data_IF_947702996323
#
_entry.id   IF_947702996323
#
_cell.length_a   1.000
_cell.length_b   1.000
_cell.length_c   1.000
_cell.angle_alpha   90.00
_cell.angle_beta   90.00
_cell.angle_gamma   90.00
#
_symmetry.space_group_name_H-M   'P 1'
#
loop_
_entity.id
_entity.type
_entity.pdbx_description
1 polymer ?
#
# COMPACT_ATOMS: atom_id res chain seq x y z
N UNK A 1 35.31 25.22 -13.96
CA UNK A 1 34.29 25.53 -13.38
C UNK A 1 33.10 24.93 -13.41
N UNK A 2 32.86 23.50 -12.93
CA UNK A 2 32.25 22.61 -12.57
C UNK A 2 31.45 23.24 -10.99
N UNK A 3 29.77 23.56 -11.31
CA UNK A 3 29.36 23.91 -9.69
C UNK A 3 29.06 22.28 -9.43
N UNK A 4 29.73 21.98 -8.49
CA UNK A 4 29.56 20.67 -7.44
C UNK A 4 27.72 21.07 -7.28
N UNK A 5 27.22 19.77 -7.10
CA UNK A 5 26.12 19.77 -6.34
C UNK A 5 25.88 19.67 -4.42
N UNK A 6 25.30 20.38 -4.02
CA UNK A 6 25.03 20.37 -3.04
C UNK A 6 24.01 18.96 -2.04
N UNK A 7 23.41 18.49 -3.10
CA UNK A 7 22.19 17.61 -2.56
C UNK A 7 22.77 16.42 -2.48
N UNK A 8 24.03 15.94 -3.64
CA UNK A 8 24.95 14.72 -3.52
C UNK A 8 25.61 14.24 -2.03
N UNK A 9 25.66 15.52 -1.59
CA UNK A 9 26.76 15.22 0.09
C UNK A 9 25.85 14.52 1.55
N UNK A 10 24.43 15.49 0.89
CA UNK A 10 23.43 15.45 1.84
C UNK A 10 22.65 13.85 2.11
N UNK A 11 22.93 12.80 0.63
CA UNK A 11 22.12 11.95 0.73
C UNK A 11 23.53 10.91 1.01
N UNK A 12 24.54 11.12 1.12
CA UNK A 12 25.60 10.15 1.58
C UNK A 12 25.67 10.04 2.62
N UNK A 13 25.62 11.32 3.53
CA UNK A 13 26.03 11.55 4.92
C UNK A 13 24.85 10.64 5.57
N UNK A 14 22.99 10.39 5.21
CA UNK A 14 22.11 10.06 5.56
C UNK A 14 22.66 8.02 5.35
N UNK A 15 23.24 7.99 4.60
CA UNK A 15 23.59 6.59 3.87
C UNK A 15 24.98 5.96 5.32
N UNK A 16 25.51 6.59 5.25
CA UNK A 16 27.03 6.18 6.41
C UNK A 16 26.35 6.25 7.77
N UNK A 17 25.27 7.05 8.20
CA UNK A 17 24.44 7.77 9.70
C UNK A 17 23.75 6.16 9.85
N UNK A 18 23.20 5.74 8.69
CA UNK A 18 22.24 4.31 8.41
C UNK A 18 23.25 3.20 8.81
N UNK A 19 24.27 2.59 7.88
CA UNK A 19 25.11 2.16 8.35
C UNK A 19 25.48 1.76 9.68
N UNK A 20 25.69 2.94 10.47
CA UNK A 20 26.66 3.01 11.41
C UNK A 20 25.73 2.50 12.94
N UNK A 21 24.12 3.07 12.55
CA UNK A 21 22.69 2.85 13.56
C UNK A 21 22.66 0.87 13.04
N UNK A 22 22.84 0.41 12.29
CA UNK A 22 22.72 -1.15 12.48
C UNK A 22 23.62 -1.95 12.62
N UNK A 23 25.00 -1.37 12.41
CA UNK A 23 26.25 -1.77 13.45
C UNK A 23 26.27 -2.01 14.53
N UNK A 24 25.51 -0.85 15.42
CA UNK A 24 25.58 -0.97 16.86
C UNK A 24 24.65 -1.83 17.22
N UNK A 25 23.23 -1.72 16.66
CA UNK A 25 22.13 -2.34 16.31
C UNK A 25 22.52 -4.24 16.55
N UNK A 26 23.20 -4.29 16.01
CA UNK A 26 23.91 -5.84 15.98
C UNK A 26 24.84 -6.29 16.87
N UNK A 27 26.02 -5.36 17.46
CA UNK A 27 26.42 -5.47 18.88
C UNK A 27 25.99 -5.39 20.08
N UNK A 28 24.53 -4.74 19.84
CA UNK A 28 23.99 -4.70 21.25
C UNK A 28 22.58 -5.99 21.54
N UNK A 29 22.92 -6.98 20.47
CA UNK A 29 22.15 -8.29 20.55
C UNK A 29 22.69 -9.54 21.03
N UNK A 30 24.32 -9.27 21.09
CA UNK A 30 25.27 -10.63 21.23
C UNK A 30 25.36 -10.65 22.60
N UNK A 31 25.43 -9.43 23.38
CA UNK A 31 25.67 -9.39 24.71
C UNK A 31 25.09 -9.59 25.66
N UNK A 32 23.39 -10.86 25.49
CA UNK A 32 22.39 -10.61 26.43
C UNK A 32 22.00 -12.51 26.35
N UNK A 33 23.07 -13.25 26.68
CA UNK A 33 23.05 -14.50 26.80
C UNK A 33 23.37 -15.00 27.76
N UNK A 34 23.05 -14.47 29.24
CA UNK A 34 23.63 -15.48 30.54
C UNK A 34 22.46 -14.46 31.62
N UNK A 35 21.55 -15.27 32.23
CA UNK A 35 21.40 -15.27 33.82
C UNK A 35 19.86 -14.40 33.80
N UNK A 36 18.74 -15.63 33.32
CA UNK A 36 17.29 -14.88 34.65
C UNK A 36 16.75 -15.67 34.50
N UNK A 37 16.13 -16.37 35.78
CA UNK A 37 15.00 -17.20 36.14
C UNK A 37 13.96 -16.55 36.20
N UNK A 38 13.20 -17.94 35.38
CA UNK A 38 11.74 -17.71 34.79
C UNK A 38 11.30 -17.07 36.26
N UNK A 39 10.49 -16.46 36.24
CA UNK A 39 9.27 -15.79 37.08
C UNK A 39 8.17 -16.15 36.12
N UNK A 40 6.72 -16.61 35.78
CA UNK A 40 5.30 -16.58 35.90
C UNK A 40 4.88 -15.47 35.72
N UNK A 41 5.25 -14.36 34.65
CA UNK A 41 4.23 -13.69 34.72
C UNK A 41 3.01 -13.42 33.71
N UNK A 42 1.73 -13.44 34.36
CA UNK A 42 0.67 -13.50 33.43
C UNK A 42 0.71 -12.46 31.80
N UNK A 43 0.67 -12.98 30.75
CA UNK A 43 0.48 -12.51 29.84
C UNK A 43 -1.14 -12.35 29.58
N UNK A 44 -1.61 -11.38 30.35
CA UNK A 44 -2.73 -11.77 30.20
C UNK A 44 -3.43 -9.75 29.87
N UNK A 45 -2.61 -9.11 30.49
CA UNK A 45 -2.83 -7.43 30.57
C UNK A 45 -2.15 -6.67 29.80
N UNK A 46 -1.93 -6.92 28.44
CA UNK A 46 -0.97 -6.27 27.99
C UNK A 46 -1.11 -5.55 26.54
N UNK A 47 -2.08 -6.26 26.12
CA UNK A 47 -2.56 -5.90 24.79
C UNK A 47 -3.79 -4.84 25.04
N UNK A 48 -3.47 -3.70 25.16
CA UNK A 48 -4.31 -2.27 24.47
C UNK A 48 -3.90 -2.38 22.88
N UNK A 49 -4.51 -2.84 22.17
CA UNK A 49 -4.52 -2.62 20.92
C UNK A 49 -4.94 -1.47 20.85
N UNK A 50 -4.66 -0.23 20.29
CA UNK A 50 -5.86 0.70 20.05
C UNK A 50 -6.73 0.43 19.16
N UNK A 51 -7.64 1.31 20.08
CA UNK A 51 -8.78 1.15 18.92
C UNK A 51 -8.89 0.84 17.60
N UNK A 52 -9.74 0.38 16.81
CA UNK A 52 -9.64 0.07 14.90
C UNK A 52 -9.68 1.82 14.81
N UNK A 53 -9.09 2.33 14.07
CA UNK A 53 -9.02 3.21 13.67
C UNK A 53 -10.38 3.12 12.75
N UNK A 54 -10.99 4.19 12.94
CA UNK A 54 -12.41 4.28 12.23
C UNK A 54 -11.95 4.06 10.75
N UNK A 55 -12.52 3.31 9.79
CA UNK A 55 -12.33 2.47 8.72
C UNK A 55 -12.61 3.87 7.45
N UNK A 56 -11.72 4.68 7.61
CA UNK A 56 -11.89 6.25 6.28
C UNK A 56 -11.69 5.48 4.83
N UNK A 57 -12.23 4.38 4.88
CA UNK A 57 -12.73 3.07 3.68
C UNK A 57 -13.69 3.80 3.20
N UNK A 58 -14.85 3.62 4.27
CA UNK A 58 -16.29 3.47 4.13
C UNK A 58 -16.66 5.30 3.55
N UNK A 59 -16.31 6.28 4.46
CA UNK A 59 -16.47 7.69 3.85
C UNK A 59 -15.74 7.82 2.70
N UNK A 60 -15.02 7.41 2.66
CA UNK A 60 -14.10 7.46 0.92
C UNK A 60 -14.73 7.20 -0.49
N UNK A 61 -15.35 5.82 0.26
CA UNK A 61 -16.41 4.93 -1.03
C UNK A 61 -18.01 5.68 -1.36
N UNK A 62 -18.13 6.61 -0.07
CA UNK A 62 -19.48 7.35 0.05
C UNK A 62 -19.29 8.76 -1.15
N UNK A 63 -18.23 9.49 -0.84
CA UNK A 63 -17.74 10.52 -1.65
C UNK A 63 -17.26 10.31 -3.35
N UNK A 64 -16.72 8.97 -3.09
CA UNK A 64 -17.07 8.64 -4.90
C UNK A 64 -18.13 8.39 -5.36
N UNK A 65 -19.05 7.17 -4.69
CA UNK A 65 -20.21 7.11 -4.64
C UNK A 65 -20.90 8.18 -5.30
N UNK A 66 -20.99 9.30 -4.82
CA UNK A 66 -21.73 10.70 -5.08
C UNK A 66 -21.28 11.61 -6.32
N UNK A 67 -19.72 11.72 -6.63
CA UNK A 67 -19.17 12.05 -7.73
C UNK A 67 -20.10 11.28 -8.65
N UNK A 68 -19.55 9.19 -8.53
CA UNK A 68 -20.40 9.06 -9.96
C UNK A 68 -21.60 8.88 -9.77
N UNK A 69 -22.78 9.34 -9.26
CA UNK A 69 -24.15 9.69 -9.86
C UNK A 69 -24.25 10.31 -10.51
N UNK A 70 -23.43 11.91 -10.38
CA UNK A 70 -23.20 12.69 -10.91
C UNK A 70 -22.67 12.65 -12.23
N UNK A 71 -21.87 11.78 -12.86
CA UNK A 71 -21.03 12.02 -13.97
C UNK A 71 -22.84 11.06 -14.77
N UNK A 72 -23.95 10.52 -14.54
CA UNK A 72 -24.98 10.06 -15.62
C UNK A 72 -25.94 11.67 -16.78
N UNK A 73 -25.42 12.47 -16.76
CA UNK A 73 -26.25 13.28 -17.54
C UNK A 73 -25.73 13.90 -19.21
N UNK A 74 -26.93 13.67 -19.82
CA UNK A 74 -27.87 14.22 -20.89
C UNK A 74 -26.26 13.84 -22.32
N UNK A 75 -26.53 12.81 -23.09
CA UNK A 75 -25.71 12.58 -24.34
C UNK A 75 -25.32 11.58 -24.74
N UNK A 76 -24.85 10.78 -25.73
CA UNK A 76 -24.84 9.41 -26.15
C UNK A 76 -23.67 8.78 -24.80
N UNK A 77 -24.65 8.07 -24.47
CA UNK A 77 -23.98 7.33 -22.65
C UNK A 77 -22.74 7.07 -22.77
N UNK A 78 -21.81 7.90 -22.28
CA UNK A 78 -20.48 7.95 -22.16
C UNK A 78 -20.28 6.84 -21.40
N UNK A 79 -19.63 6.00 -21.55
CA UNK A 79 -19.03 4.65 -20.82
C UNK A 79 -18.48 5.35 -19.32
N UNK A 80 -18.71 4.75 -18.66
CA UNK A 80 -18.64 5.40 -17.15
C UNK A 80 -16.72 4.86 -17.03
N UNK A 81 -16.35 3.91 -17.54
CA UNK A 81 -15.09 3.78 -17.82
C UNK A 81 -14.00 4.69 -18.24
N UNK A 82 -14.59 5.46 -19.97
CA UNK A 82 -14.03 6.20 -20.64
C UNK A 82 -13.56 7.76 -19.49
N UNK A 83 -14.69 7.82 -18.92
CA UNK A 83 -14.60 8.86 -18.14
C UNK A 83 -13.90 8.69 -17.09
N UNK A 84 -13.80 7.91 -16.07
CA UNK A 84 -12.83 7.63 -15.27
C UNK A 84 -11.54 7.90 -15.59
N UNK A 85 -11.03 6.76 -16.45
CA UNK A 85 -9.69 6.65 -17.29
C UNK A 85 -9.48 8.33 -17.81
N UNK A 86 -10.61 8.57 -18.78
CA UNK A 86 -10.07 10.20 -18.73
C UNK A 86 -9.51 10.56 -17.71
N UNK A 87 -9.42 10.26 -16.72
CA UNK A 87 -9.02 11.35 -15.76
C UNK A 87 -7.14 11.13 -15.43
N UNK A 88 -6.98 10.24 -16.54
CA UNK A 88 -5.67 9.90 -16.54
C UNK A 88 -4.63 10.24 -17.94
N UNK A 89 -3.64 10.25 -17.94
CA UNK A 89 -2.52 10.25 -19.37
C UNK A 89 -1.42 8.61 -19.20
N UNK A 90 -1.12 8.35 -19.64
CA UNK A 90 0.03 7.33 -19.51
C UNK A 90 1.24 8.13 -19.19
N UNK A 91 2.09 7.58 -18.78
CA UNK A 91 3.50 8.00 -18.26
C UNK A 91 4.17 8.94 -19.58
N UNK A 92 4.39 7.38 -20.87
CA UNK A 92 4.60 6.96 -21.89
C UNK A 92 4.04 7.80 -23.20
N UNK A 93 2.60 8.49 -23.00
CA UNK A 93 1.83 8.81 -23.76
C UNK A 93 0.97 10.03 -23.57
N UNK A 94 0.70 10.57 -23.83
CA UNK A 94 -0.35 12.12 -23.59
C UNK A 94 -2.02 11.15 -23.53
N UNK A 95 -2.31 10.18 -23.90
CA UNK A 95 -3.99 9.74 -24.30
C UNK A 95 -3.90 8.91 -23.00
N UNK A 96 -4.93 8.88 -22.81
CA UNK A 96 -5.76 8.21 -21.68
C UNK A 96 -5.31 6.34 -21.75
N UNK A 97 -5.17 5.91 -20.18
CA UNK A 97 -5.31 4.17 -20.28
C UNK A 97 -5.78 3.45 -20.96
N UNK A 98 -6.14 2.57 -21.64
CA UNK A 98 -7.33 1.41 -22.30
C UNK A 98 -7.52 0.94 -21.13
N UNK A 99 -8.92 0.17 -20.84
CA UNK A 99 -9.55 -0.41 -19.97
C UNK A 99 -8.77 -1.95 -19.40
N UNK A 100 -8.04 -2.43 -20.33
CA UNK A 100 -7.50 -3.54 -20.90
C UNK A 100 -5.65 -3.45 -19.98
N UNK A 101 -5.49 -2.22 -20.36
CA UNK A 101 -4.04 -1.87 -19.46
C UNK A 101 -4.29 -2.06 -18.27
N UNK A 102 -5.71 -1.04 -17.37
CA UNK A 102 -5.31 -1.30 -15.83
C UNK A 102 -5.97 -2.31 -15.91
N UNK A 103 -7.05 -3.68 -16.33
CA UNK A 103 -7.23 -4.79 -15.90
C UNK A 103 -5.99 -6.01 -15.42
N UNK A 104 -5.30 -5.70 -16.80
CA UNK A 104 -3.79 -6.55 -16.93
C UNK A 104 -2.90 -6.03 -15.55
N UNK A 105 -2.61 -4.55 -15.39
CA UNK A 105 -1.73 -4.33 -14.52
C UNK A 105 -2.27 -4.87 -12.93
N UNK A 106 -3.60 -4.37 -12.60
CA UNK A 106 -4.51 -5.24 -11.56
C UNK A 106 -3.97 -6.50 -11.25
N UNK A 107 -4.52 -7.25 -12.00
CA UNK A 107 -4.57 -8.31 -11.77
C UNK A 107 -3.05 -9.31 -12.21
N UNK A 108 -1.95 -8.60 -13.01
CA UNK A 108 -0.82 -8.94 -12.77
C UNK A 108 0.06 -8.87 -11.54
N UNK A 109 -0.09 -8.05 -11.01
CA UNK A 109 -0.28 -7.20 -9.44
C UNK A 109 -0.54 -8.33 -8.46
N UNK A 110 -1.82 -8.42 -8.63
CA UNK A 110 -2.31 -9.48 -7.32
C UNK A 110 -1.83 -10.68 -7.77
N UNK A 111 -1.69 -11.51 -8.63
CA UNK A 111 -1.20 -12.95 -8.82
C UNK A 111 0.41 -12.91 -8.36
N UNK A 112 1.10 -11.65 -8.48
CA UNK A 112 2.47 -11.62 -8.19
C UNK A 112 2.47 -11.56 -6.50
N UNK A 113 1.68 -10.80 -5.70
CA UNK A 113 0.97 -10.23 -4.45
C UNK A 113 1.18 -12.18 -4.23
N UNK A 114 0.53 -12.66 -4.38
CA UNK A 114 -0.48 -14.32 -3.98
C UNK A 114 1.31 -14.83 -4.02
N UNK A 115 1.65 -14.98 -5.02
CA UNK A 115 3.18 -15.26 -5.65
C UNK A 115 4.81 -15.16 -4.67
N UNK A 116 4.32 -13.70 -3.85
CA UNK A 116 5.43 -13.53 -3.23
C UNK A 116 4.90 -13.64 -1.17
N UNK A 117 3.84 -13.78 -1.43
CA UNK A 117 3.67 -14.54 -0.14
C UNK A 117 3.49 -15.88 -0.10
N UNK A 118 3.30 -16.74 -1.01
CA UNK A 118 3.68 -18.17 -0.96
C UNK A 118 5.14 -18.36 -1.01
N UNK A 119 5.80 -17.70 -1.29
CA UNK A 119 7.39 -17.77 -0.89
C UNK A 119 7.99 -16.72 0.00
N UNK A 120 7.47 -15.97 0.74
CA UNK A 120 7.14 -15.21 1.91
C UNK A 120 8.29 -13.79 1.43
N UNK A 121 8.09 -13.68 0.22
CA UNK A 121 9.29 -12.71 0.00
C UNK A 121 8.34 -11.30 0.16
N UNK A 122 8.89 -10.67 1.17
CA UNK A 122 8.09 -8.77 1.08
C UNK A 122 8.71 -8.33 -0.41
N UNK A 123 7.78 -7.79 -0.96
CA UNK A 123 7.62 -6.86 -2.35
C UNK A 123 8.55 -5.97 -2.10
N UNK A 124 9.70 -5.55 -2.91
CA UNK A 124 10.78 -3.92 -2.76
C UNK A 124 10.51 -3.83 -3.99
N UNK A 125 9.62 -3.79 -4.65
CA UNK A 125 9.55 -3.09 -6.32
C UNK A 125 8.09 -3.18 -6.90
N UNK A 126 8.18 -2.12 -8.26
CA UNK A 126 6.94 -2.44 -8.87
C UNK A 126 5.89 -1.75 -8.04
N UNK A 127 4.39 -1.79 -8.56
CA UNK A 127 3.24 -2.02 -7.88
C UNK A 127 3.21 -2.24 -6.76
N UNK A 128 3.63 -3.63 -6.57
CA UNK A 128 3.46 -4.48 -5.46
C UNK A 128 3.94 -3.29 -4.06
N UNK A 129 5.34 -2.89 -4.29
CA UNK A 129 6.77 -2.06 -3.44
C UNK A 129 5.70 -2.19 -1.68
N UNK A 130 6.28 -2.60 -0.94
CA UNK A 130 5.94 -2.71 0.47
C UNK A 130 6.51 -1.20 0.84
N UNK A 131 5.14 -0.86 2.17
CA UNK A 131 4.89 0.32 2.83
C UNK A 131 4.84 -0.20 4.34
N UNK A 132 5.43 0.56 5.55
CA UNK A 132 4.38 0.22 5.98
C UNK A 132 3.33 0.71 6.88
N UNK A 133 2.81 1.89 6.08
CA UNK A 133 1.72 2.02 5.98
C UNK A 133 0.39 0.81 5.47
N UNK A 134 1.17 0.20 4.42
CA UNK A 134 0.36 -0.55 3.43
C UNK A 134 0.52 -2.18 4.86
N UNK A 135 1.21 -2.23 5.87
CA UNK A 135 1.65 -3.41 6.92
C UNK A 135 -0.01 -4.61 6.65
N UNK A 136 -0.80 -3.56 7.14
CA UNK A 136 -1.70 -3.94 8.06
C UNK A 136 -2.82 -5.11 6.93
N UNK A 137 -3.03 -3.92 5.48
CA UNK A 137 -3.32 -5.21 4.61
C UNK A 137 -2.28 -5.83 4.18
N UNK A 138 -1.29 -6.18 4.14
CA UNK A 138 -0.37 -6.80 3.38
C UNK A 138 -0.87 -8.38 4.37
N UNK A 139 -0.79 -8.12 5.68
CA UNK A 139 -1.05 -9.05 6.65
C UNK A 139 -2.81 -9.75 6.19
N UNK A 140 -3.21 -9.01 6.21
CA UNK A 140 -4.92 -9.70 5.35
C UNK A 140 -4.73 -10.46 4.52
N UNK A 141 -4.23 -9.58 3.38
CA UNK A 141 -4.14 -10.18 2.21
C UNK A 141 -2.92 -11.61 2.57
N UNK A 142 -2.23 -11.74 3.37
CA UNK A 142 -1.46 -12.70 3.44
C UNK A 142 -2.33 -13.83 4.32
N UNK A 143 -3.17 -13.36 5.43
CA UNK A 143 -4.23 -14.32 5.68
C UNK A 143 -5.22 -14.45 5.28
N UNK A 144 -5.86 -14.05 4.18
CA UNK A 144 -6.84 -14.51 3.09
C UNK A 144 -5.98 -15.25 2.14
N UNK A 145 -4.88 -15.18 1.27
CA UNK A 145 -4.21 -16.03 0.69
C UNK A 145 -3.63 -17.77 1.45
N UNK A 146 -3.36 -17.39 2.86
CA UNK A 146 -2.66 -18.77 3.15
C UNK A 146 -4.68 -19.52 3.55
N UNK A 147 -5.51 -19.13 3.92
CA UNK A 147 -7.16 -19.85 4.02
C UNK A 147 -7.46 -20.65 3.11
N UNK A 148 -7.09 -19.79 1.49
CA UNK A 148 -7.52 -19.73 0.19
C UNK A 148 -6.87 -20.36 -0.57
N UNK A 149 -5.51 -21.17 -0.21
CA UNK A 149 -4.37 -21.39 -0.61
C UNK A 149 -4.34 -22.24 -1.91
N UNK A 150 -4.99 -22.83 -1.76
CA UNK A 150 -4.95 -24.22 -3.00
C UNK A 150 -5.48 -23.27 -4.27
N UNK A 151 -7.00 -22.96 -4.24
CA UNK A 151 -7.48 -21.74 -5.25
C UNK A 151 -6.35 -20.81 -6.02
N UNK A 152 -5.97 -19.89 -4.78
CA UNK A 152 -5.20 -18.81 -5.31
C UNK A 152 -3.64 -19.27 -5.72
N UNK A 153 -3.30 -20.25 -5.42
CA UNK A 153 -1.95 -20.78 -5.98
C UNK A 153 -2.20 -21.05 -7.35
N UNK A 154 -3.20 -22.11 -7.74
CA UNK A 154 -3.88 -22.08 -8.83
C UNK A 154 -4.22 -21.22 -10.13
N UNK A 155 -4.93 -20.31 -9.52
CA UNK A 155 -4.79 -18.79 -10.25
C UNK A 155 -4.23 -17.82 -10.43
N UNK A 156 -2.70 -18.16 -9.44
CA UNK A 156 -1.65 -16.93 -9.61
C UNK A 156 -0.72 -17.89 -10.61
N UNK A 157 -0.47 -19.10 -11.25
CA UNK A 157 0.03 -19.16 -12.70
C UNK A 157 0.07 -18.39 -13.28
N UNK A 158 1.19 -18.38 -13.73
CA UNK A 158 1.61 -17.97 -15.40
C UNK A 158 0.72 -18.39 -16.18
N UNK A 159 0.82 -19.68 -16.85
CA UNK A 159 0.54 -20.80 -17.36
C UNK A 159 -1.59 -20.30 -17.96
N UNK A 160 -1.87 -19.86 -16.45
CA UNK A 160 -3.42 -19.60 -16.13
C UNK A 160 -3.54 -18.47 -16.65
N UNK A 161 -2.92 -17.32 -17.25
CA UNK A 161 -3.04 -16.28 -17.87
C UNK A 161 -3.20 -15.69 -19.46
N UNK A 162 -3.44 -14.98 -19.48
CA UNK A 162 -3.65 -14.77 -21.20
C UNK A 162 -2.24 -14.69 -22.05
N UNK A 163 -1.74 -15.18 -23.44
CA UNK A 163 -1.17 -15.14 -24.35
C UNK A 163 -0.06 -13.91 -23.95
N UNK A 164 -0.07 -12.92 -23.40
CA UNK A 164 0.71 -11.62 -22.82
C UNK A 164 1.21 -11.83 -21.56
N UNK A 165 1.04 -13.23 -21.19
CA UNK A 165 1.85 -13.11 -19.65
C UNK A 165 2.50 -14.10 -19.51
N UNK A 166 3.54 -14.10 -20.03
CA UNK A 166 4.73 -14.95 -19.82
C UNK A 166 4.98 -15.15 -21.35
N UNK A 167 5.76 -15.36 -21.93
CA UNK A 167 6.10 -16.21 -23.13
C UNK A 167 6.36 -17.32 -23.32
N UNK A 168 7.32 -17.77 -22.61
CA UNK A 168 8.59 -18.81 -22.58
C UNK A 168 7.82 -20.13 -23.05
N UNK A 169 6.91 -20.75 -22.09
CA UNK A 169 6.53 -22.26 -22.05
C UNK A 169 5.05 -22.58 -21.44
N UNK A 170 4.68 -23.03 -22.38
CA UNK A 170 3.45 -23.49 -22.53
C UNK A 170 2.88 -24.20 -23.59
N UNK A 171 2.87 -26.10 -22.90
CA UNK A 171 2.89 -26.90 -23.44
C UNK A 171 1.41 -27.25 -23.95
N UNK A 172 0.42 -26.26 -24.14
CA UNK A 172 -0.83 -26.41 -24.21
C UNK A 172 -1.47 -26.11 -25.63
N UNK A 173 -2.37 -26.61 -25.99
CA UNK A 173 -3.29 -25.96 -27.68
C UNK A 173 -3.21 -24.84 -27.63
N UNK A 174 -2.48 -24.10 -28.01
CA UNK A 174 -2.89 -22.65 -28.60
C UNK A 174 -4.37 -22.05 -28.69
N UNK A 175 -5.17 -22.57 -29.06
CA UNK A 175 -6.46 -21.88 -29.77
C UNK A 175 -7.62 -21.87 -28.55
N UNK A 176 -7.14 -22.12 -27.56
CA UNK A 176 -8.13 -21.82 -26.29
C UNK A 176 -7.69 -20.89 -25.43
N UNK A 177 -6.44 -20.43 -25.49
CA UNK A 177 -5.86 -19.08 -24.79
C UNK A 177 -6.52 -17.99 -25.24
N UNK A 178 -7.02 -17.21 -24.31
CA UNK A 178 -7.09 -15.30 -24.39
C UNK A 178 -6.02 -15.14 -25.12
N UNK A 179 -6.28 -13.93 -25.94
CA UNK A 179 -5.10 -13.64 -26.32
C UNK A 179 -4.77 -12.31 -25.69
N UNK A 180 -5.56 -11.34 -24.64
CA UNK A 180 -5.59 -10.77 -23.93
C UNK A 180 -6.28 -11.04 -22.31
N UNK A 181 -5.99 -9.70 -21.52
CA UNK A 181 -6.83 -9.82 -20.58
C UNK A 181 -8.31 -9.08 -21.29
N UNK A 182 -9.30 -9.84 -21.66
CA UNK A 182 -10.52 -9.24 -22.23
C UNK A 182 -11.67 -10.07 -21.38
N UNK A 183 -12.42 -9.41 -21.27
CA UNK A 183 -13.55 -9.39 -20.50
C UNK A 183 -14.06 -10.68 -20.17
N UNK A 184 -14.00 -11.98 -21.17
CA UNK A 184 -14.15 -13.37 -20.99
C UNK A 184 -13.00 -13.76 -19.55
N UNK A 185 -11.54 -13.63 -20.04
CA UNK A 185 -10.87 -13.74 -18.96
C UNK A 185 -10.78 -13.35 -17.70
N UNK A 186 -11.42 -11.92 -17.85
CA UNK A 186 -11.40 -11.04 -16.29
C UNK A 186 -12.43 -11.68 -15.93
N UNK A 187 -13.60 -11.86 -16.09
CA UNK A 187 -14.64 -12.75 -15.51
C UNK A 187 -14.23 -13.96 -14.80
N UNK A 188 -13.87 -14.68 -15.73
CA UNK A 188 -12.87 -16.13 -15.27
C UNK A 188 -12.36 -16.16 -14.53
N UNK A 189 -11.40 -15.16 -14.17
CA UNK A 189 -10.53 -14.61 -13.07
C UNK A 189 -11.38 -14.76 -11.55
N UNK A 190 -12.38 -14.01 -11.80
CA UNK A 190 -13.16 -12.83 -10.63
C UNK A 190 -14.17 -14.70 -10.14
N UNK A 191 -14.25 -14.72 -10.76
CA UNK A 191 -15.28 -16.29 -11.18
C UNK A 191 -15.34 -16.44 -9.25
N UNK A 192 -14.06 -17.23 -8.91
CA UNK A 192 -13.94 -18.01 -7.47
C UNK A 192 -14.25 -16.55 -6.58
N UNK A 193 -14.88 -16.79 -5.31
CA UNK A 193 -15.13 -15.72 -4.40
C UNK A 193 -13.88 -15.55 -3.47
N UNK A 194 -12.73 -16.55 -3.37
CA UNK A 194 -11.71 -16.01 -2.34
C UNK A 194 -10.87 -15.27 -3.77
N UNK A 195 -10.70 -15.52 -4.84
CA UNK A 195 -9.96 -14.32 -5.99
C UNK A 195 -10.48 -13.20 -5.47
N UNK A 196 -12.14 -12.70 -5.67
CA UNK A 196 -12.21 -11.55 -5.38
C UNK A 196 -11.98 -11.14 -3.69
N UNK A 197 -12.53 -11.44 -2.86
CA UNK A 197 -12.03 -11.49 -1.33
C UNK A 197 -10.25 -11.34 -1.18
N UNK A 198 -9.53 -12.29 -1.99
CA UNK A 198 -7.87 -11.70 -2.25
C UNK A 198 -7.30 -10.42 -2.40
N UNK A 199 -8.45 -9.94 -3.89
CA UNK A 199 -7.92 -8.92 -4.64
C UNK A 199 -8.73 -7.80 -3.96
N UNK A 200 -9.74 -7.54 -3.07
CA UNK A 200 -10.19 -6.38 -2.19
C UNK A 200 -9.30 -6.00 -1.45
N UNK A 201 -8.92 -6.98 -0.40
CA UNK A 201 -7.40 -6.89 0.27
C UNK A 201 -5.62 -6.26 -0.55
N UNK A 202 -5.92 -6.86 -1.55
CA UNK A 202 -4.85 -6.56 -2.33
C UNK A 202 -5.03 -5.50 -3.03
N UNK A 203 -6.32 -4.53 -3.52
CA UNK A 203 -6.52 -3.16 -3.77
C UNK A 203 -6.58 -2.30 -2.72
N UNK A 204 -7.11 -2.93 -1.08
CA UNK A 204 -6.48 -1.78 -0.64
C UNK A 204 -5.08 -2.02 -0.40
N UNK A 205 -4.39 -2.82 -0.17
CA UNK A 205 -3.01 -2.94 0.03
C UNK A 205 -2.09 -2.07 -0.85
N UNK A 206 -2.37 -2.04 -2.38
CA UNK A 206 -1.95 -1.02 -2.93
C UNK A 206 -1.94 0.59 -3.30
N UNK A 207 -3.38 0.31 -2.47
CA UNK A 207 -3.74 2.40 -2.03
C UNK A 207 -3.96 2.66 -0.62
N UNK A 208 -3.38 1.81 0.15
CA UNK A 208 -2.77 2.27 1.64
C UNK A 208 -2.09 3.41 1.75
N UNK A 209 -1.05 3.37 0.58
CA UNK A 209 -0.76 4.82 0.56
C UNK A 209 -1.02 5.72 -0.17
N UNK A 210 -1.64 6.46 -0.14
CA UNK A 210 -2.61 7.46 -0.61
C UNK A 210 -1.94 8.59 -0.94
N UNK A 211 -1.19 8.79 -1.42
CA UNK A 211 -0.41 9.89 -2.68
C UNK A 211 -0.10 10.25 -3.72
N UNK A 212 -0.44 11.06 -4.64
CA UNK A 212 -0.70 11.13 -5.57
C UNK A 212 0.74 11.14 -6.54
N UNK A 213 1.94 11.49 -6.06
CA UNK A 213 3.26 11.33 -6.47
C UNK A 213 3.93 9.65 -6.41
N UNK A 214 3.25 9.06 -5.21
CA UNK A 214 3.22 7.56 -5.19
C UNK A 214 2.56 6.89 -5.84
N UNK A 215 1.48 7.15 -6.14
CA UNK A 215 -0.13 6.28 -7.01
C UNK A 215 1.13 6.42 -8.37
N UNK A 216 1.08 7.60 -9.22
CA UNK A 216 1.67 8.09 -10.38
C UNK A 216 3.15 6.79 -10.86
N UNK A 217 4.06 6.67 -9.81
CA UNK A 217 4.85 5.95 -10.16
C UNK A 217 4.72 4.86 -10.27
N UNK A 218 3.69 4.36 -9.14
CA UNK A 218 3.23 2.51 -9.05
C UNK A 218 2.68 2.24 -10.19
N UNK A 219 1.77 3.26 -10.55
CA UNK A 219 0.58 3.19 -11.78
C UNK A 219 1.15 3.29 -13.57
N UNK A 220 2.55 4.28 -13.31
CA UNK A 220 3.08 4.27 -14.51
C UNK A 220 1.69 5.05 -15.61
N UNK A 221 0.87 6.05 -14.44
CA UNK A 221 0.29 7.30 -15.02
C UNK A 221 0.49 8.37 -14.28
N UNK A 222 -0.36 9.42 -14.75
CA UNK A 222 -0.18 11.07 -14.60
C UNK A 222 -1.88 11.30 -14.38
N UNK A 223 -2.36 11.85 -13.15
CA UNK A 223 -3.27 12.67 -12.74
C UNK A 223 -4.00 13.91 -13.46
N UNK A 224 -2.29 14.51 -13.33
CA UNK A 224 -2.51 16.25 -14.08
C UNK A 224 -1.41 15.99 -14.80
N UNK A 225 -1.05 17.40 -15.63
CA UNK A 225 0.22 17.77 -16.08
C UNK A 225 0.92 18.62 -15.14
N UNK A 226 0.37 19.14 -14.31
CA UNK A 226 1.10 20.26 -13.20
C UNK A 226 1.90 19.28 -12.35
N UNK A 227 3.49 19.58 -11.83
CA UNK A 227 3.97 18.96 -11.23
C UNK A 227 3.59 19.16 -9.57
N UNK A 228 2.93 20.32 -9.26
CA UNK A 228 2.40 20.32 -8.04
C UNK A 228 1.21 19.21 -8.29
N UNK A 229 0.59 18.51 -7.29
CA UNK A 229 -0.75 17.95 -7.31
C UNK A 229 -1.64 19.09 -6.47
N UNK A 230 -3.03 18.89 -6.87
CA UNK A 230 -4.15 19.78 -6.45
C UNK A 230 -5.25 18.41 -5.47
N UNK A 231 -6.22 18.63 -4.99
CA UNK A 231 -7.22 17.96 -4.74
C UNK A 231 -8.05 17.25 -5.51
N UNK A 232 -8.34 17.38 -6.97
CA UNK A 232 -8.47 16.99 -8.13
C UNK A 232 -7.83 15.87 -8.50
N UNK A 233 -6.59 15.78 -8.37
CA UNK A 233 -5.60 14.44 -8.10
C UNK A 233 -6.02 13.47 -6.97
N UNK A 234 -6.74 13.71 -6.15
CA UNK A 234 -7.08 12.88 -5.14
C UNK A 234 -8.05 12.30 -5.57
N UNK A 235 -9.11 12.77 -5.62
CA UNK A 235 -10.79 12.96 -6.22
C UNK A 235 -10.44 11.58 -7.62
N UNK A 236 -9.25 12.02 -8.60
CA UNK A 236 -9.02 11.02 -9.50
C UNK A 236 -8.90 9.78 -8.94
N UNK A 237 -7.56 9.83 -8.23
CA UNK A 237 -7.34 8.47 -7.50
C UNK A 237 -8.10 7.81 -6.68
N UNK A 238 -9.02 8.49 -6.45
CA UNK A 238 -10.11 7.51 -5.61
C UNK A 238 -11.55 7.09 -6.47
N UNK A 239 -11.58 7.86 -7.29
CA UNK A 239 -12.78 6.81 -8.13
C UNK A 239 -12.00 6.31 -9.06
N UNK A 240 -10.30 6.02 -9.12
CA UNK A 240 -9.94 4.91 -9.97
C UNK A 240 -9.77 3.47 -8.55
N UNK A 241 -9.58 3.67 -7.43
CA UNK A 241 -9.71 3.11 -6.55
C UNK A 241 -11.16 2.11 -6.15
N UNK A 242 -11.98 3.18 -6.47
CA UNK A 242 -13.57 2.84 -6.35
C UNK A 242 -13.88 1.97 -7.68
N UNK A 243 -13.60 2.31 -8.69
CA UNK A 243 -13.92 1.55 -9.87
C UNK A 243 -13.21 -0.17 -9.73
N UNK A 244 -11.49 -0.11 -9.73
CA UNK A 244 -11.00 -1.24 -9.41
C UNK A 244 -11.42 -2.30 -8.50
N UNK A 245 -12.64 -1.24 -7.21
CA UNK A 245 -12.76 -2.68 -6.58
C UNK A 245 -14.53 -2.87 -6.59
N UNK A 246 -15.21 -1.98 -7.62
CA UNK A 246 -16.68 -2.44 -7.83
C UNK A 246 -17.14 -2.02 -9.20
N UNK A 247 -16.80 -1.07 -9.84
CA UNK A 247 -17.45 -0.94 -10.83
C UNK A 247 -16.50 -1.49 -12.38
N UNK A 248 -15.47 -2.12 -12.30
CA UNK A 248 -15.05 -3.18 -12.88
C UNK A 248 -15.46 -4.37 -12.78
N UNK A 249 -15.49 -4.77 -11.36
CA UNK A 249 -16.36 -6.05 -11.41
C UNK A 249 -17.61 -6.09 -11.80
N UNK A 250 -18.28 -5.23 -11.61
CA UNK A 250 -20.19 -5.08 -11.63
C UNK A 250 -20.20 -5.24 -13.48
N UNK A 251 -19.07 -4.44 -14.10
CA UNK A 251 -19.31 -4.44 -15.32
C UNK A 251 -18.60 -5.77 -16.20
N UNK A 252 -18.29 -6.88 -15.12
CA UNK A 252 -17.82 -8.25 -15.66
C UNK A 252 -18.95 -8.93 -15.59
N UNK A 253 -19.92 -8.53 -14.57
CA UNK A 253 -21.04 -9.01 -14.21
C UNK A 253 -20.95 -10.17 -12.86
N UNK A 254 -19.80 -9.84 -11.99
CA UNK A 254 -19.50 -10.25 -10.84
C UNK A 254 -19.42 -9.31 -9.37
N UNK A 255 -20.34 -10.20 -8.73
CA UNK A 255 -20.22 -9.00 -7.51
C UNK A 255 -19.09 -9.04 -6.87
N UNK A 256 -18.68 -7.70 -6.30
CA UNK A 256 -17.75 -7.83 -5.64
C UNK A 256 -17.61 -8.21 -3.68
N UNK A 257 -16.00 -8.52 -3.37
CA UNK A 257 -16.10 -8.77 -2.39
C UNK A 257 -16.35 -7.65 -1.15
N UNK A 258 -17.54 -7.80 -0.09
CA UNK A 258 -18.08 -6.84 1.02
C UNK A 258 -17.41 -7.04 2.21
N UNK A 259 -16.91 -6.50 2.88
CA UNK A 259 -16.38 -7.03 4.27
C UNK A 259 -17.65 -6.89 5.04
N UNK A 260 -17.84 -8.22 5.47
CA UNK A 260 -19.10 -8.04 6.74
C UNK A 260 -18.26 -7.96 8.19
N UNK A 261 -18.57 -6.63 8.25
CA UNK A 261 -18.22 -5.91 9.43
C UNK A 261 -18.94 -6.96 10.11
N UNK A 262 -18.46 -7.53 11.70
CA UNK A 262 -19.59 -8.20 12.26
C UNK A 262 -20.13 -6.56 12.72
N UNK A 263 -21.63 -6.89 12.65
CA UNK A 263 -22.63 -6.03 13.43
C UNK A 263 -22.24 -6.14 14.61
N UNK A 264 -21.84 -5.78 15.54
CA UNK A 264 -21.41 -5.65 16.95
C UNK A 264 -23.11 -5.08 17.77
N UNK A 265 -23.47 -6.37 18.04
CA UNK A 265 -24.67 -5.60 18.39
C UNK A 265 -24.83 -5.06 19.13
N UNK A 266 -24.90 -3.38 19.20
CA UNK A 266 -24.80 -2.74 20.49
C UNK A 266 -25.85 -3.16 20.93
N UNK A 267 -26.78 -3.67 21.37
CA UNK A 267 -28.15 -3.86 22.12
C UNK A 267 -27.68 -4.63 23.32
N UNK A 268 -26.68 -5.17 23.30
CA UNK A 268 -26.58 -5.75 24.64
C UNK A 268 -25.30 -4.66 25.35
N UNK A 269 -25.41 -3.52 25.53
CA UNK A 269 -24.73 -3.05 26.69
C UNK A 269 -25.25 -3.25 28.14
N UNK A 270 -24.77 -3.69 28.68
CA UNK A 270 -25.36 -3.42 30.13
C UNK A 270 -25.33 -2.04 30.58
N UNK A 271 -26.25 -1.85 31.50
CA UNK A 271 -26.42 0.06 31.77
C UNK A 271 -25.33 0.61 32.34
N UNK A 272 -25.11 1.56 32.18
CA UNK A 272 -23.57 2.33 32.80
C UNK A 272 -23.94 2.16 33.85
N UNK A 273 -22.66 1.40 34.94
CA UNK A 273 -21.86 1.54 35.80
C UNK A 273 -22.05 2.80 36.14
N UNK A 274 -22.94 2.61 37.53
CA UNK A 274 -22.89 4.07 37.96
C UNK A 274 -21.62 5.10 38.04
N UNK A 275 -22.15 6.13 37.62
CA UNK A 275 -21.12 7.20 37.39
C UNK A 275 -20.62 7.40 39.13
N UNK A 276 -19.20 7.06 40.05
CA UNK A 276 -18.72 7.31 41.04
C UNK A 276 -18.19 8.85 40.64
N UNK A 277 -18.45 9.81 41.12
CA UNK A 277 -18.28 11.15 40.65
C UNK A 277 -17.06 10.76 42.18
N UNK A 278 -16.02 10.88 41.42
CA UNK A 278 -14.81 11.36 42.44
C UNK A 278 -14.62 12.90 42.05
N UNK A 279 -14.51 13.33 43.04
CA UNK A 279 -13.93 14.83 43.32
C UNK A 279 -12.71 14.92 43.55
N UNK A 280 -12.19 15.21 42.27
CA UNK A 280 -10.47 15.54 42.27
C UNK A 280 -10.57 17.60 42.72
N UNK A 281 -10.02 17.02 43.98
CA UNK A 281 -9.68 18.47 44.46
C UNK A 281 -7.91 18.74 43.82
N UNK A 282 -8.34 19.96 42.84
CA UNK A 282 -7.00 20.22 42.61
C UNK A 282 -6.09 21.24 43.42
N UNK A 283 -4.99 20.67 44.44
CA UNK A 283 -4.38 21.49 44.30
C UNK A 283 -2.82 22.12 43.47
N UNK A 284 -3.23 23.44 43.88
CA UNK A 284 -2.86 24.22 43.34
C UNK A 284 -1.17 24.80 43.68
N UNK A 285 -0.32 24.26 43.11
CA UNK A 285 1.17 23.87 43.40
C UNK A 285 1.97 24.90 42.57
N UNK A 286 2.71 26.03 42.43
CA UNK A 286 3.33 26.90 42.62
C UNK A 286 4.29 26.48 40.97
N UNK A 287 4.30 26.92 39.76
CA UNK A 287 5.04 26.62 38.59
C UNK A 287 6.31 28.20 39.33
N UNK A 288 7.36 27.41 39.06
CA UNK A 288 8.51 27.79 39.55
C UNK A 288 9.09 28.40 38.04
N UNK A 289 8.89 29.51 37.40
CA UNK A 289 10.34 29.90 36.21
C UNK A 289 11.37 29.47 36.15
N UNK A 290 12.05 28.56 35.13
CA UNK A 290 13.12 28.35 34.45
C UNK A 290 12.82 29.04 33.50
N UNK A 291 14.97 30.08 34.08
CA UNK A 291 15.49 30.84 32.72
C UNK A 291 16.32 29.64 31.69
N UNK A 292 15.97 30.11 30.78
CA UNK A 292 16.90 29.36 29.87
C UNK A 292 18.09 29.35 29.45
N UNK A 293 18.58 28.25 29.59
CA UNK A 293 20.46 27.84 29.92
C UNK A 293 20.85 28.24 28.24
N UNK A 294 21.83 28.99 27.68
CA UNK A 294 22.35 28.62 26.63
C UNK A 294 22.49 27.44 26.21
N UNK A 295 23.01 26.44 25.44
CA UNK A 295 23.50 25.38 25.29
C UNK A 295 24.17 25.77 23.71
N UNK A 296 25.46 25.77 23.80
CA UNK A 296 26.77 25.62 23.34
C UNK A 296 26.93 24.01 22.74
N UNK A 297 26.75 24.15 20.73
CA UNK A 297 26.93 22.77 20.44
C UNK A 297 28.10 22.67 19.91
N UNK A 298 29.07 21.28 20.39
CA UNK A 298 30.16 21.45 20.07
C UNK A 298 29.97 19.94 18.70
N UNK A 299 29.74 20.29 17.46
CA UNK A 299 29.99 19.23 16.57
C UNK A 299 30.54 19.96 15.14
N UNK A 300 31.22 21.19 14.97
CA UNK A 300 31.95 21.40 14.10
C UNK A 300 33.39 20.49 13.88
N UNK A 301 33.66 20.04 14.38
CA UNK A 301 35.02 19.05 14.03
C UNK A 301 35.49 17.93 13.83
N UNK A 302 35.01 17.27 13.50
CA UNK A 302 34.55 15.62 12.72
C UNK A 302 34.68 15.24 11.49
N UNK A 303 34.46 16.47 10.60
CA UNK A 303 34.61 16.13 9.07
C UNK A 303 35.70 16.27 8.63
N UNK A 304 37.09 16.19 8.95
CA UNK A 304 38.00 16.95 7.73
C UNK A 304 38.88 15.65 7.68
N UNK A 305 38.77 14.17 7.67
CA UNK A 305 39.41 13.01 7.04
C UNK A 305 38.64 12.01 6.35
N UNK A 306 38.52 12.05 5.16
CA UNK A 306 38.76 10.95 4.47
C UNK A 306 38.35 11.33 2.94
N UNK A 307 39.66 11.53 2.50
CA UNK A 307 39.38 12.14 0.93
C UNK A 307 40.30 10.65 0.38
N UNK A 308 40.12 9.40 -0.28
CA UNK A 308 40.91 8.59 -0.67
C UNK A 308 39.91 8.55 -1.83
N UNK A 309 40.85 8.45 -3.21
CA UNK A 309 40.25 8.08 -4.78
C UNK A 309 39.75 6.67 -4.85
N UNK A 310 37.88 6.83 -5.62
CA UNK A 310 37.49 5.72 -5.98
C UNK A 310 37.36 6.33 -7.38
N UNK A 311 37.60 5.24 -8.26
CA UNK A 311 37.56 5.06 -9.56
C UNK A 311 36.03 4.78 -9.97
N UNK A 312 35.73 5.74 -10.84
CA UNK A 312 33.86 5.73 -11.11
C UNK A 312 34.03 4.84 -12.45
N UNK A 313 34.98 3.82 -13.02
CA UNK A 313 34.53 3.32 -14.27
C UNK A 313 33.79 1.27 -13.58
N UNK A 314 33.36 1.34 -12.98
CA UNK A 314 32.91 0.28 -12.10
C UNK A 314 31.28 -0.36 -12.28
N UNK A 315 30.51 0.54 -13.10
CA UNK A 315 29.01 1.08 -12.64
C UNK A 315 28.12 0.42 -13.85
N UNK A 316 28.42 0.26 -15.00
CA UNK A 316 27.58 -0.17 -16.00
C UNK A 316 27.64 -1.30 -16.27
N UNK A 317 26.72 -2.47 -15.80
CA UNK A 317 26.62 -3.85 -16.19
C UNK A 317 25.34 -4.05 -15.13
N UNK A 318 24.13 -3.93 -14.87
CA UNK A 318 23.34 -5.32 -14.64
C UNK A 318 21.53 -4.22 -15.01
#
# INVERSE_FOLDING_TARGET
MHKFNANFLTYWSKILSFKYICKNFMQKSTNRADDLTLGEVDILDFLDFPPPLPTRSHEVARDAEETYTDIKSTGRKQIVDTKILGRFQSSSNPYPPKKEYLRCKMIRGHKRANRQIEKSVIPKRTINAYSSIAEVYWSKLAACFNAHKDVLIEESKTEAGPKTDGKTKRNCNENNIPKSFNEKFCKRYFSPEEVRESYFYYTEYIFAEFDPDVMCKKFKLRCCRSPIHNSECFESWKLLKFYVQKIMLDNLGVEPWIVMEATTDVSTMPNPMPQIVVETKIAESEIKKVEPQQINDPLENIFREIDGDIDPELFFNF
#
